data_IF_938920619941
#
_entry.id   IF_938920619941
#
_cell.length_a   1.000
_cell.length_b   1.000
_cell.length_c   1.000
_cell.angle_alpha   90.00
_cell.angle_beta   90.00
_cell.angle_gamma   90.00
#
_symmetry.space_group_name_H-M   'P 1'
#
loop_
_entity.id
_entity.type
_entity.pdbx_description
1 polymer ?
#
# COMPACT_ATOMS: atom_id res chain seq x y z
N UNK A 1 10.97 17.10 2.21
CA UNK A 1 10.60 16.59 1.18
C UNK A 1 8.61 15.87 1.41
N UNK A 2 8.19 16.96 0.61
CA UNK A 2 6.60 15.77 1.16
C UNK A 2 6.55 14.28 0.71
N UNK A 3 6.97 13.63 1.23
CA UNK A 3 6.34 12.48 0.89
C UNK A 3 5.71 11.90 -0.21
N UNK A 4 5.93 11.36 -1.80
CA UNK A 4 5.13 10.77 -2.50
C UNK A 4 3.97 10.12 -2.36
N UNK A 5 2.99 11.09 -1.91
CA UNK A 5 2.23 10.51 -1.50
C UNK A 5 0.79 9.59 -2.61
N UNK A 6 0.10 8.70 -2.31
CA UNK A 6 -0.77 7.87 -3.84
C UNK A 6 -1.58 8.77 -4.24
N UNK A 7 -2.17 9.46 -5.34
CA UNK A 7 -3.30 10.21 -5.55
C UNK A 7 -4.28 9.21 -6.11
N UNK A 8 -5.55 8.52 -5.17
CA UNK A 8 -6.20 7.96 -5.45
C UNK A 8 -7.12 8.36 -6.37
N UNK A 9 -7.19 9.58 -6.93
CA UNK A 9 -8.38 10.30 -8.23
C UNK A 9 -7.50 9.72 -9.87
N UNK A 10 -6.70 8.96 -9.18
CA UNK A 10 -5.84 8.64 -10.81
C UNK A 10 -5.89 7.32 -10.55
N UNK A 11 -6.99 6.65 -9.87
CA UNK A 11 -7.44 5.09 -9.42
C UNK A 11 -6.10 3.97 -9.53
N UNK A 12 -5.79 3.30 -10.32
CA UNK A 12 -4.63 2.00 -10.25
C UNK A 12 -3.70 2.44 -11.34
N UNK A 13 -4.06 3.48 -12.11
CA UNK A 13 -2.97 4.18 -13.35
C UNK A 13 -1.73 3.66 -13.00
N UNK A 14 -1.01 4.19 -11.42
CA UNK A 14 0.34 4.31 -11.21
C UNK A 14 0.72 2.75 -10.44
N UNK A 15 0.12 2.00 -10.50
CA UNK A 15 -0.16 0.47 -10.34
C UNK A 15 0.23 -0.21 -11.55
N UNK A 16 0.95 -1.55 -10.75
CA UNK A 16 1.02 -2.58 -12.00
C UNK A 16 0.12 -4.04 -10.93
N UNK A 17 -0.48 -4.17 -11.65
CA UNK A 17 -1.63 -5.43 -10.98
C UNK A 17 -0.98 -6.77 -10.90
N UNK A 18 0.08 -7.57 -10.42
CA UNK A 18 0.67 -8.46 -10.39
C UNK A 18 -0.18 -9.22 -10.52
N UNK A 19 -1.18 -9.32 -8.92
CA UNK A 19 -2.54 -10.35 -9.06
C UNK A 19 -3.91 -9.63 -8.82
N UNK A 20 -4.96 -9.80 -9.55
CA UNK A 20 -6.37 -9.17 -9.59
C UNK A 20 -7.59 -10.79 -9.85
N UNK A 21 -7.25 -11.09 -8.64
CA UNK A 21 -8.28 -12.02 -8.64
C UNK A 21 -9.60 -11.71 -8.54
N UNK A 22 -10.42 -12.87 -8.40
CA UNK A 22 -12.31 -12.06 -8.05
C UNK A 22 -13.16 -11.64 -9.09
N UNK A 23 -13.57 -10.52 -8.59
CA UNK A 23 -14.14 -9.52 -9.08
C UNK A 23 -12.93 -8.42 -9.47
N UNK A 24 -11.60 -8.72 -8.81
CA UNK A 24 -10.49 -7.32 -8.95
C UNK A 24 -10.39 -6.40 -8.23
N UNK A 25 -9.02 -5.80 -8.44
CA UNK A 25 -9.12 -4.46 -7.28
C UNK A 25 -10.28 -3.47 -8.17
N UNK A 26 -10.82 -2.50 -7.07
CA UNK A 26 -11.82 -1.87 -7.38
C UNK A 26 -11.55 -0.37 -6.57
N UNK A 27 -11.77 0.76 -6.82
CA UNK A 27 -11.44 2.20 -6.25
C UNK A 27 -12.88 2.57 -5.54
N UNK A 28 -13.39 2.48 -4.35
CA UNK A 28 -14.33 2.70 -3.64
C UNK A 28 -14.59 4.25 -2.88
N UNK A 29 -15.74 4.99 -2.81
CA UNK A 29 -15.75 6.23 -2.04
C UNK A 29 -15.63 5.33 -0.78
N UNK A 30 -15.22 6.42 0.35
CA UNK A 30 -15.38 6.46 1.91
C UNK A 30 -15.92 7.25 2.78
N UNK A 31 -16.89 6.45 3.60
CA UNK A 31 -16.71 5.31 4.01
C UNK A 31 -17.40 4.36 2.83
N UNK A 32 -17.16 2.86 2.87
CA UNK A 32 -17.88 1.76 1.96
C UNK A 32 -18.51 1.25 2.54
N UNK A 33 -19.37 0.15 2.24
CA UNK A 33 -20.34 -0.34 2.71
C UNK A 33 -19.49 -1.53 4.18
N UNK A 34 -20.37 -1.24 5.32
CA UNK A 34 -20.00 -2.48 5.86
C UNK A 34 -18.33 -1.66 6.63
N UNK A 35 -17.70 -0.85 6.19
CA UNK A 35 -16.64 -0.39 6.46
C UNK A 35 -16.65 1.27 7.18
N UNK A 36 -15.30 1.02 7.67
CA UNK A 36 -14.64 2.42 8.75
C UNK A 36 -14.32 3.96 7.96
N UNK A 37 -14.48 5.40 8.26
CA UNK A 37 -14.52 6.17 7.72
C UNK A 37 -13.02 6.32 8.29
N UNK A 38 -12.20 7.08 7.53
CA UNK A 38 -10.48 7.07 7.96
C UNK A 38 -10.47 8.59 8.57
N UNK A 39 -10.08 8.45 9.54
CA UNK A 39 -9.89 9.93 10.60
C UNK A 39 -9.59 10.80 9.84
N UNK A 40 -8.96 11.09 8.66
CA UNK A 40 -8.94 12.38 7.96
C UNK A 40 -9.82 12.49 6.38
N UNK A 41 -10.53 13.90 6.68
CA UNK A 41 -11.73 14.00 5.22
C UNK A 41 -11.12 13.89 4.04
N UNK A 42 -8.78 14.20 3.94
CA UNK A 42 -8.55 14.43 2.66
C UNK A 42 -8.83 13.01 1.77
N UNK A 43 -8.52 12.10 2.53
CA UNK A 43 -9.04 10.37 1.71
C UNK A 43 -10.35 10.53 1.54
N UNK A 44 -10.42 10.82 0.94
CA UNK A 44 -12.23 10.58 0.30
C UNK A 44 -12.38 8.71 -1.12
N UNK A 45 -10.94 8.16 -0.56
CA UNK A 45 -11.31 6.77 -1.71
C UNK A 45 -9.94 5.81 -1.26
N UNK A 46 -10.25 4.73 -1.51
CA UNK A 46 -9.78 3.65 -0.88
C UNK A 46 -9.45 2.13 -2.02
N UNK A 47 -8.82 1.24 -1.77
CA UNK A 47 -8.17 0.37 -3.02
C UNK A 47 -9.35 -1.00 -2.18
N UNK A 48 -10.44 -1.88 -3.19
CA UNK A 48 -10.84 -2.96 -2.16
C UNK A 48 -10.44 -4.39 -2.96
N UNK A 49 -10.13 -4.95 -2.60
CA UNK A 49 -9.46 -6.36 -2.88
C UNK A 49 -10.62 -7.32 -2.80
N UNK A 50 -10.58 -8.52 -3.53
CA UNK A 50 -11.73 -9.85 -4.02
C UNK A 50 -11.49 -10.80 -3.02
N UNK A 51 -12.01 -11.55 -3.21
CA UNK A 51 -12.18 -13.27 -2.55
C UNK A 51 -11.22 -13.95 -2.83
N UNK A 52 -10.41 -13.74 -4.35
CA UNK A 52 -9.05 -13.81 -4.47
C UNK A 52 -7.90 -13.33 -4.05
N UNK A 53 -6.08 -13.52 -4.26
CA UNK A 53 -5.27 -12.39 -4.37
C UNK A 53 -5.53 -11.58 -4.87
N UNK A 54 -5.30 -10.31 -4.33
CA UNK A 54 -5.32 -8.66 -5.17
C UNK A 54 -4.03 -8.47 -4.99
N UNK A 55 -2.81 -8.25 -5.43
CA UNK A 55 -1.44 -7.53 -5.82
C UNK A 55 -1.39 -6.34 -6.28
N UNK A 56 -0.70 -5.20 -6.00
CA UNK A 56 -0.47 -4.28 -6.86
C UNK A 56 1.05 -4.09 -6.33
N UNK A 57 1.87 -3.11 -7.23
CA UNK A 57 3.31 -2.79 -7.10
C UNK A 57 3.29 -1.44 -7.83
N UNK A 58 4.00 -0.87 -7.44
CA UNK A 58 5.16 0.04 -7.41
C UNK A 58 6.39 0.13 -7.60
N UNK A 59 7.31 0.44 -8.26
CA UNK A 59 8.72 1.04 -8.89
C UNK A 59 9.08 1.66 -8.39
N UNK A 60 9.34 2.88 -7.73
CA UNK A 60 10.36 4.40 -7.51
C UNK A 60 11.34 4.33 -8.04
N UNK A 61 11.79 5.19 -9.05
CA UNK A 61 13.10 5.27 -9.56
C UNK A 61 13.21 6.63 -8.68
N UNK A 62 14.28 6.50 -7.44
CA UNK A 62 14.69 7.60 -6.77
C UNK A 62 15.69 8.37 -7.38
N UNK A 63 16.23 8.34 -8.36
CA UNK A 63 16.76 9.11 -9.33
C UNK A 63 16.30 10.21 -9.85
N UNK A 64 15.19 9.52 -10.44
CA UNK A 64 13.96 10.23 -11.34
C UNK A 64 13.17 11.13 -10.32
N UNK A 65 13.63 10.69 -9.14
CA UNK A 65 12.35 11.50 -8.29
C UNK A 65 13.77 12.91 -7.91
N UNK A 66 14.74 12.80 -7.96
CA UNK A 66 15.97 13.92 -8.03
C UNK A 66 16.55 13.49 -6.79
N UNK A 67 16.83 12.36 -6.09
CA UNK A 67 17.71 11.97 -5.17
C UNK A 67 19.10 11.71 -5.90
N UNK A 68 20.02 12.74 -5.27
CA UNK A 68 21.84 12.40 -5.49
C UNK A 68 22.16 11.18 -5.81
N UNK A 69 22.88 10.38 -6.66
CA UNK A 69 23.27 9.52 -6.24
C UNK A 69 24.77 9.06 -5.47
N UNK A 70 25.31 10.44 -5.26
CA UNK A 70 26.32 10.57 -4.25
C UNK A 70 26.27 10.20 -3.05
N UNK A 71 24.56 10.79 -2.71
CA UNK A 71 24.20 11.41 -1.63
C UNK A 71 23.62 9.96 -1.22
N UNK A 72 22.92 9.67 -2.04
CA UNK A 72 22.42 8.13 -1.53
C UNK A 72 23.57 6.80 -1.23
N UNK A 73 24.69 6.94 -2.07
CA UNK A 73 25.54 6.00 -1.29
C UNK A 73 25.99 6.18 -0.08
N UNK A 74 26.32 7.43 -0.18
CA UNK A 74 27.15 8.19 1.38
C UNK A 74 26.56 8.46 2.29
N UNK A 75 25.24 9.18 2.48
CA UNK A 75 24.32 9.40 3.59
C UNK A 75 23.64 8.51 4.09
N UNK A 76 23.43 7.67 2.84
CA UNK A 76 22.19 6.72 3.15
C UNK A 76 20.73 7.52 3.77
N UNK A 77 20.20 8.38 3.20
CA UNK A 77 18.76 8.88 4.10
C UNK A 77 17.91 7.73 4.45
N UNK A 78 17.11 8.45 5.29
CA UNK A 78 15.92 7.44 5.95
C UNK A 78 15.10 7.36 5.12
N UNK A 79 14.57 6.05 4.50
CA UNK A 79 13.59 5.91 3.61
C UNK A 79 12.54 5.06 4.78
N UNK A 80 11.41 6.01 4.57
CA UNK A 80 10.02 5.43 5.29
C UNK A 80 9.13 5.28 4.95
N UNK A 81 8.25 4.32 5.04
CA UNK A 81 7.08 3.73 4.13
C UNK A 81 6.17 3.39 5.47
N UNK A 82 4.75 4.33 4.85
CA UNK A 82 3.94 3.67 5.82
C UNK A 82 2.34 3.66 4.73
N UNK A 83 1.51 2.53 5.32
CA UNK A 83 0.57 1.87 4.60
C UNK A 83 -0.42 2.14 4.88
N UNK A 84 -2.08 2.17 5.45
CA UNK A 84 -3.02 1.96 5.52
C UNK A 84 -3.87 0.61 5.27
N UNK A 85 -4.47 0.02 5.60
CA UNK A 85 -5.50 -1.30 5.90
C UNK A 85 -6.42 -1.37 6.42
N UNK A 86 -7.49 -1.52 6.16
CA UNK A 86 -8.29 -2.14 7.27
C UNK A 86 -9.65 -3.46 6.53
N UNK A 87 -10.61 -4.06 7.30
CA UNK A 87 -11.30 -5.11 6.86
C UNK A 87 -12.92 -4.46 6.65
N UNK A 88 -14.07 -5.19 6.14
CA UNK A 88 -15.44 -4.71 6.49
C UNK A 88 -15.63 -5.96 8.05
N UNK A 89 -16.63 -4.83 8.60
CA UNK A 89 -17.17 -5.64 9.93
C UNK A 89 -18.05 -6.98 9.76
N UNK A 90 -18.31 -7.33 8.30
CA UNK A 90 -19.03 -8.23 7.82
C UNK A 90 -18.84 -9.19 7.14
N UNK A 91 -17.02 -8.96 6.42
CA UNK A 91 -16.12 -10.02 5.90
C UNK A 91 -14.76 -9.71 6.28
N UNK A 92 -13.83 -10.93 6.83
CA UNK A 92 -12.64 -10.58 6.85
C UNK A 92 -11.43 -10.61 5.70
N UNK A 93 -10.18 -10.21 5.82
CA UNK A 93 -9.31 -10.33 4.46
C UNK A 93 -8.18 -10.90 5.30
N UNK A 94 -6.76 -10.75 4.38
CA UNK A 94 -5.32 -10.75 4.57
C UNK A 94 -4.87 -9.76 3.92
N UNK A 95 -4.68 -8.88 4.84
CA UNK A 95 -2.96 -8.23 4.12
C UNK A 95 -1.67 -8.08 4.74
N UNK A 96 -0.87 -7.80 3.37
CA UNK A 96 0.47 -8.15 3.07
C UNK A 96 0.96 -7.27 2.49
N UNK A 97 2.50 -6.78 2.81
CA UNK A 97 3.05 -5.48 2.34
C UNK A 97 4.65 -6.04 2.43
N UNK A 98 5.05 -5.71 1.07
CA UNK A 98 6.92 -5.88 0.97
C UNK A 98 6.92 -4.59 0.70
N UNK A 99 8.38 -4.22 1.06
CA UNK A 99 8.99 -3.01 0.63
C UNK A 99 10.49 -3.15 0.13
N UNK A 100 11.36 -3.54 -0.90
CA UNK A 100 12.37 -3.82 -1.31
C UNK A 100 13.59 -2.25 -1.94
N UNK A 101 14.72 -1.90 -1.30
CA UNK A 101 14.93 -1.22 -1.85
C UNK A 101 16.36 -2.16 -2.73
N UNK A 102 16.22 -1.63 -4.09
CA UNK A 102 17.44 -2.26 -5.29
C UNK A 102 18.44 -1.43 -5.67
N UNK A 103 19.22 -1.68 -5.68
CA UNK A 103 20.41 -1.29 -6.15
C UNK A 103 20.52 -1.40 -8.13
N UNK A 104 21.14 -0.48 -8.67
CA UNK A 104 21.37 -0.22 -10.09
C UNK A 104 21.37 -1.54 -10.87
N UNK A 105 21.93 -2.54 -10.80
CA UNK A 105 21.07 -3.51 -11.16
C UNK A 105 19.99 -4.28 -11.21
N UNK A 106 18.89 -4.05 -10.49
CA UNK A 106 17.80 -4.32 -9.84
C UNK A 106 18.16 -5.61 -8.49
N UNK A 107 19.08 -5.73 -7.84
CA UNK A 107 19.39 -6.54 -6.42
C UNK A 107 18.91 -6.28 -5.63
N UNK A 108 18.13 -6.84 -4.82
CA UNK A 108 17.77 -6.39 -3.48
C UNK A 108 18.60 -6.06 -2.00
N UNK A 109 18.94 -5.08 -1.88
CA UNK A 109 19.84 -4.36 -1.09
C UNK A 109 19.17 -4.45 0.29
N UNK A 110 18.20 -4.28 0.64
CA UNK A 110 17.02 -4.58 2.09
C UNK A 110 16.00 -4.71 1.54
N UNK A 111 15.32 -5.46 2.33
CA UNK A 111 13.69 -5.62 2.38
C UNK A 111 13.20 -5.40 3.74
N UNK A 112 11.94 -4.35 3.91
CA UNK A 112 11.10 -5.27 4.82
C UNK A 112 9.84 -5.77 4.69
N UNK A 113 9.44 -6.83 5.30
CA UNK A 113 8.43 -7.47 4.80
C UNK A 113 7.69 -8.24 6.14
N UNK A 114 6.94 -7.58 6.60
CA UNK A 114 5.95 -7.43 8.65
C UNK A 114 5.31 -8.98 7.77
N UNK A 115 4.79 -9.57 9.15
CA UNK A 115 3.92 -11.32 9.00
C UNK A 115 2.50 -10.80 8.11
N UNK A 116 2.10 -11.74 7.92
CA UNK A 116 0.52 -11.45 6.97
C UNK A 116 -0.68 -11.12 8.28
N UNK A 117 -1.40 -10.16 8.00
CA UNK A 117 -2.47 -9.65 9.26
C UNK A 117 -3.77 -10.45 8.24
N UNK A 118 -4.19 -11.18 9.42
CA UNK A 118 -5.48 -11.73 9.20
C UNK A 118 -6.37 -10.52 9.92
N UNK A 119 -7.49 -10.21 8.98
CA UNK A 119 -8.56 -9.53 10.17
C UNK A 119 -10.07 -10.81 10.12
N UNK A 120 -10.10 -10.86 10.93
CA UNK A 120 -11.44 -11.62 11.64
C UNK A 120 -12.43 -10.38 11.88
N UNK A 121 -13.68 -10.09 11.36
CA UNK A 121 -14.76 -9.69 12.15
C UNK A 121 -15.33 -10.15 12.99
N UNK A 122 -14.76 -11.27 13.27
CA UNK A 122 -15.62 -11.48 14.62
C UNK A 122 -15.13 -11.47 15.70
N UNK A 123 -13.96 -11.26 15.78
CA UNK A 123 -12.99 -10.95 16.77
C UNK A 123 -12.15 -9.79 17.07
N UNK A 124 -12.21 -8.84 15.97
CA UNK A 124 -10.88 -7.50 15.32
C UNK A 124 -12.09 -6.39 14.99
N UNK A 125 -11.87 -5.52 15.88
CA UNK A 125 -12.33 -3.86 15.44
C UNK A 125 -12.66 -3.58 13.82
N UNK A 126 -11.72 -4.35 13.00
CA UNK A 126 -12.17 -3.65 11.30
C UNK A 126 -11.89 -2.51 11.51
N UNK A 127 -10.64 -1.96 11.95
CA UNK A 127 -10.29 -0.52 12.40
C UNK A 127 -9.22 0.10 11.28
N UNK A 128 -9.14 0.80 10.66
CA UNK A 128 -8.07 1.11 9.82
C UNK A 128 -7.07 1.54 10.62
N UNK A 129 -5.48 0.45 10.19
CA UNK A 129 -3.91 0.31 10.90
C UNK A 129 -3.01 0.45 9.98
N UNK A 130 -2.33 1.23 10.77
CA UNK A 130 -1.13 1.91 9.96
C UNK A 130 -0.17 0.79 10.04
N UNK A 131 0.44 0.40 8.80
CA UNK A 131 1.77 -0.28 9.21
C UNK A 131 3.09 0.72 8.36
#
# INVERSE_FOLDING_TARGET
DPGKGIDLRQDLEHWELTENGGDQWQTEDMPGDCGHAFNDESFTKYFCTSFEPCIKRQVIDLLAEGYDPENLDIAQPAVNVEDWFCSRTDCGCIYKLTVSLFDENLEVIKEFKPDEVTLDPDCDDCSWKKV
#
